data_IF_839804641790
#
_entry.id   IF_839804641790
#
_cell.length_a   1.000
_cell.length_b   1.000
_cell.length_c   1.000
_cell.angle_alpha   90.00
_cell.angle_beta   90.00
_cell.angle_gamma   90.00
#
_symmetry.space_group_name_H-M   'P 1'
#
loop_
_entity.id
_entity.type
_entity.pdbx_description
1 polymer ?
#
# COMPACT_ATOMS: atom_id res chain seq x y z
N UNK A 1 16.54 -15.69 22.90
CA UNK A 1 15.38 -16.68 22.27
C UNK A 1 15.23 -15.73 21.15
N UNK A 2 15.17 -16.80 19.34
CA UNK A 2 14.68 -16.40 18.47
C UNK A 2 13.26 -15.88 18.58
N UNK A 3 12.71 -15.22 18.41
CA UNK A 3 11.30 -14.58 17.92
C UNK A 3 10.87 -15.43 16.37
N UNK A 4 9.87 -15.98 16.13
CA UNK A 4 9.51 -16.32 15.38
C UNK A 4 8.88 -14.64 14.73
N UNK A 5 8.71 -15.22 12.94
CA UNK A 5 8.50 -13.57 12.39
C UNK A 5 6.89 -13.45 12.85
N UNK A 6 6.54 -14.61 12.99
CA UNK A 6 4.75 -14.41 13.20
C UNK A 6 4.29 -13.59 14.74
N UNK A 7 5.65 -14.41 15.28
CA UNK A 7 5.04 -13.43 16.90
C UNK A 7 5.31 -12.11 16.69
N UNK A 8 6.41 -11.43 16.38
CA UNK A 8 6.71 -10.06 16.00
C UNK A 8 5.22 -9.53 15.58
N UNK A 9 4.54 -9.60 14.47
CA UNK A 9 3.24 -9.17 13.73
C UNK A 9 2.20 -9.69 14.81
N UNK A 10 1.99 -10.83 15.58
CA UNK A 10 0.98 -11.10 16.31
C UNK A 10 1.17 -9.76 17.66
N UNK A 11 1.98 -9.82 18.34
CA UNK A 11 2.43 -8.75 19.43
C UNK A 11 2.13 -6.92 18.85
N UNK A 12 2.46 -6.69 17.37
CA UNK A 12 2.06 -5.66 16.44
C UNK A 12 0.50 -5.50 16.49
N UNK A 13 0.03 -6.70 16.31
CA UNK A 13 -2.08 -6.26 16.17
C UNK A 13 -2.11 -6.49 17.29
N UNK A 14 -1.94 -7.12 18.56
CA UNK A 14 -2.51 -6.68 20.04
C UNK A 14 -2.14 -5.93 20.65
N UNK A 15 -0.63 -5.36 20.76
CA UNK A 15 -0.83 -4.46 21.67
C UNK A 15 0.37 -3.57 21.25
N UNK A 16 0.53 -2.76 19.93
CA UNK A 16 1.43 -2.28 18.69
C UNK A 16 2.42 -1.51 19.90
N UNK A 17 2.32 -0.44 20.73
CA UNK A 17 2.73 0.59 21.52
C UNK A 17 3.04 -0.51 22.93
N UNK A 18 2.70 -1.64 23.47
CA UNK A 18 3.18 -1.72 24.89
C UNK A 18 4.25 -2.86 24.45
N UNK A 19 4.39 -3.82 23.62
CA UNK A 19 5.13 -5.05 23.65
C UNK A 19 5.38 -4.90 21.85
N UNK A 20 4.52 -5.05 21.09
CA UNK A 20 4.73 -5.21 19.67
C UNK A 20 6.39 -3.93 18.98
N UNK A 21 6.16 -2.88 18.95
CA UNK A 21 7.15 -1.93 18.81
C UNK A 21 8.31 -2.07 19.53
N UNK A 22 8.50 -2.09 20.49
CA UNK A 22 9.61 -2.27 21.44
C UNK A 22 10.33 -3.70 21.58
N UNK A 23 9.59 -4.91 21.03
CA UNK A 23 9.65 -6.17 20.42
C UNK A 23 10.63 -6.36 19.18
N UNK A 24 9.98 -5.21 17.95
CA UNK A 24 10.58 -5.38 17.04
C UNK A 24 11.88 -4.66 16.93
N UNK A 25 11.94 -3.37 17.63
CA UNK A 25 13.07 -2.60 18.16
C UNK A 25 14.11 -3.44 17.97
N UNK A 26 13.77 -4.36 19.39
CA UNK A 26 15.02 -5.01 19.93
C UNK A 26 15.40 -6.23 19.28
N UNK A 27 14.67 -7.21 18.83
CA UNK A 27 14.83 -8.35 18.46
C UNK A 27 14.53 -8.38 16.37
N UNK A 28 13.68 -7.46 16.10
CA UNK A 28 13.20 -7.94 14.98
C UNK A 28 14.64 -7.67 13.82
N UNK A 29 14.08 -8.10 12.57
CA UNK A 29 15.00 -8.42 11.61
C UNK A 29 14.51 -8.25 9.92
N UNK A 30 15.31 -7.58 8.99
CA UNK A 30 14.69 -7.49 7.86
C UNK A 30 14.19 -8.48 7.25
N UNK A 31 14.70 -9.61 7.22
CA UNK A 31 14.69 -10.68 6.83
C UNK A 31 12.72 -11.12 7.19
N UNK A 32 12.84 -11.08 8.83
CA UNK A 32 11.03 -11.63 9.67
C UNK A 32 10.42 -10.48 8.79
N UNK A 33 10.70 -9.00 9.00
CA UNK A 33 9.62 -8.01 8.19
C UNK A 33 9.35 -8.52 6.90
N UNK A 34 10.32 -8.97 5.94
CA UNK A 34 10.23 -9.22 4.27
C UNK A 34 9.39 -10.57 4.36
N UNK A 35 9.34 -11.41 5.61
CA UNK A 35 8.71 -12.71 5.46
C UNK A 35 7.02 -12.68 5.57
N UNK A 36 7.06 -11.57 6.68
CA UNK A 36 5.75 -11.14 7.06
C UNK A 36 5.04 -10.14 6.12
N UNK A 37 5.82 -9.55 4.98
CA UNK A 37 5.24 -8.68 4.24
C UNK A 37 5.05 -9.39 3.10
N UNK A 38 5.51 -10.62 2.45
CA UNK A 38 5.47 -11.66 1.43
C UNK A 38 4.29 -12.69 1.62
N UNK A 39 4.37 -13.18 3.30
CA UNK A 39 2.91 -13.90 3.65
C UNK A 39 1.65 -13.16 3.40
N UNK A 40 1.59 -11.96 4.37
CA UNK A 40 0.26 -11.06 4.13
C UNK A 40 0.11 -10.29 2.56
N UNK A 41 0.72 -10.49 1.54
CA UNK A 41 1.19 -10.26 0.08
C UNK A 41 0.41 -11.02 -0.19
N UNK A 42 0.60 -12.77 -0.45
CA UNK A 42 0.38 -13.65 -1.23
C UNK A 42 -0.78 -13.80 -0.92
N UNK A 43 -1.11 -13.89 0.48
CA UNK A 43 -2.88 -14.13 1.50
C UNK A 43 -3.73 -12.81 0.50
N UNK A 44 -3.31 -11.74 0.49
CA UNK A 44 -4.07 -10.92 -0.22
C UNK A 44 -4.47 -10.73 -1.06
N UNK A 45 -3.69 -11.55 -2.04
CA UNK A 45 -3.87 -11.19 -3.37
C UNK A 45 -4.83 -12.57 -3.66
N UNK A 46 -4.44 -13.95 -2.76
CA UNK A 46 -5.58 -15.21 -2.99
C UNK A 46 -6.91 -14.49 -2.42
N UNK A 47 -7.16 -13.48 -1.48
CA UNK A 47 -8.43 -13.30 -0.79
C UNK A 47 -8.93 -12.48 -2.14
N UNK A 48 -8.62 -11.14 -2.51
CA UNK A 48 -9.26 -9.88 -3.43
C UNK A 48 -8.97 -10.23 -4.25
N UNK A 49 -8.15 -10.98 -5.32
CA UNK A 49 -8.14 -10.77 -6.42
C UNK A 49 -8.67 -12.33 -6.91
N UNK A 50 -7.84 -13.77 -6.47
CA UNK A 50 -8.07 -15.03 -6.76
C UNK A 50 -9.63 -15.58 -6.53
N UNK A 51 -9.99 -15.01 -5.44
CA UNK A 51 -11.39 -15.31 -4.78
C UNK A 51 -12.40 -14.78 -5.93
N UNK A 52 -12.65 -13.49 -5.90
CA UNK A 52 -13.48 -12.48 -6.40
C UNK A 52 -13.38 -12.79 -8.15
N UNK A 53 -12.50 -13.08 -8.84
CA UNK A 53 -12.78 -13.74 -9.94
C UNK A 53 -12.87 -15.10 -10.00
N UNK A 54 -12.71 -16.35 -9.28
CA UNK A 54 -13.54 -17.15 -9.68
C UNK A 54 -14.78 -17.40 -8.90
N UNK A 55 -15.29 -16.38 -8.27
CA UNK A 55 -16.86 -16.46 -8.07
C UNK A 55 -17.33 -15.73 -8.95
N UNK A 56 -16.83 -14.57 -9.85
CA UNK A 56 -16.93 -13.96 -11.11
C UNK A 56 -17.18 -15.21 -12.13
N UNK A 57 -16.34 -15.66 -12.22
CA UNK A 57 -16.48 -17.21 -13.39
C UNK A 57 -17.24 -18.12 -12.89
N UNK A 58 -17.70 -18.61 -11.73
CA UNK A 58 -18.86 -19.11 -11.58
C UNK A 58 -19.98 -18.52 -11.85
N UNK A 59 -20.78 -17.57 -11.71
CA UNK A 59 -21.64 -16.13 -11.66
C UNK A 59 -21.83 -16.31 -13.20
N UNK A 60 -20.71 -17.13 -14.08
CA UNK A 60 -21.39 -16.37 -15.49
C UNK A 60 -20.92 -15.31 -16.23
N UNK A 61 -20.43 -14.61 -14.99
CA UNK A 61 -19.82 -13.29 -15.53
C UNK A 61 -19.14 -12.50 -16.07
N UNK A 62 -18.37 -13.79 -16.83
CA UNK A 62 -17.68 -13.37 -17.62
C UNK A 62 -17.29 -12.88 -18.89
N UNK A 63 -18.42 -12.75 -19.19
CA UNK A 63 -19.48 -11.93 -20.88
C UNK A 63 -19.32 -10.79 -20.37
N UNK A 64 -19.82 -9.97 -19.21
CA UNK A 64 -19.73 -8.49 -18.95
C UNK A 64 -17.97 -7.91 -18.98
N UNK A 65 -17.96 -6.69 -19.87
CA UNK A 65 -16.75 -6.25 -19.92
C UNK A 65 -15.80 -6.18 -18.87
N UNK A 66 -16.30 -5.53 -17.61
CA UNK A 66 -15.83 -5.87 -16.63
C UNK A 66 -15.21 -7.32 -15.89
N UNK A 67 -16.46 -8.27 -15.83
CA UNK A 67 -16.18 -9.75 -15.76
C UNK A 67 -14.57 -10.11 -16.55
N UNK A 68 -14.55 -9.59 -17.85
CA UNK A 68 -13.55 -10.45 -18.50
C UNK A 68 -12.28 -9.42 -18.20
N UNK A 69 -12.29 -8.35 -17.46
CA UNK A 69 -10.92 -8.02 -17.58
C UNK A 69 -10.09 -8.53 -15.97
N UNK A 70 -11.22 -9.12 -15.10
CA UNK A 70 -11.19 -9.53 -13.93
C UNK A 70 -10.43 -10.92 -13.92
N UNK A 71 -11.20 -11.49 -14.81
CA UNK A 71 -10.93 -13.24 -15.17
C UNK A 71 -9.53 -12.77 -15.61
N UNK A 72 -9.25 -12.12 -16.50
CA UNK A 72 -8.05 -12.09 -17.54
C UNK A 72 -6.81 -11.36 -16.56
N UNK A 73 -6.80 -10.62 -15.75
CA UNK A 73 -6.08 -10.35 -14.58
C UNK A 73 -5.88 -11.30 -13.34
N UNK A 74 -6.71 -12.24 -13.34
CA UNK A 74 -6.39 -13.71 -12.50
C UNK A 74 -5.91 -14.67 -13.30
N UNK A 75 -6.22 -15.07 -14.81
CA UNK A 75 -5.88 -16.27 -15.02
C UNK A 75 -4.13 -15.94 -15.65
N UNK A 76 -4.40 -14.53 -15.95
CA UNK A 76 -2.61 -14.44 -16.99
C UNK A 76 -1.20 -13.85 -15.99
N UNK A 77 -1.48 -13.65 -14.81
CA UNK A 77 -0.55 -12.78 -14.02
C UNK A 77 -0.37 -12.51 -13.05
N UNK A 78 -1.09 -13.23 -11.82
CA UNK A 78 -1.42 -13.13 -10.44
C UNK A 78 0.29 -13.46 -9.68
N UNK A 79 0.69 -14.30 -10.52
CA UNK A 79 1.77 -14.77 -10.23
C UNK A 79 3.02 -14.00 -10.53
N UNK A 80 2.80 -13.75 -11.35
CA UNK A 80 3.42 -12.45 -12.22
C UNK A 80 3.46 -10.89 -11.53
N UNK A 81 2.43 -10.53 -11.25
CA UNK A 81 1.83 -9.21 -10.77
C UNK A 81 1.94 -9.33 -9.42
N UNK A 82 2.01 -10.24 -8.84
CA UNK A 82 2.58 -10.53 -7.20
C UNK A 82 4.05 -10.37 -7.20
N UNK A 83 4.89 -11.18 -7.97
CA UNK A 83 6.33 -11.10 -8.09
C UNK A 83 6.40 -9.68 -8.46
N UNK A 84 6.20 -8.85 -9.29
CA UNK A 84 6.41 -7.60 -9.93
C UNK A 84 6.16 -6.63 -8.71
N UNK A 85 4.77 -6.40 -7.90
CA UNK A 85 4.48 -5.99 -6.62
C UNK A 85 5.41 -6.11 -5.55
N UNK A 86 5.90 -7.06 -5.35
CA UNK A 86 6.83 -7.22 -4.47
C UNK A 86 8.28 -6.80 -5.15
N UNK A 87 8.76 -6.55 -5.95
CA UNK A 87 9.89 -6.29 -6.46
C UNK A 87 9.87 -4.64 -6.34
N UNK A 88 9.13 -3.98 -6.58
CA UNK A 88 8.46 -2.96 -7.14
C UNK A 88 8.42 -2.13 -5.58
N UNK A 89 8.05 -3.02 -4.37
CA UNK A 89 7.72 -2.80 -3.33
C UNK A 89 9.36 -2.70 -2.77
N UNK A 90 9.74 -3.53 -3.28
CA UNK A 90 11.01 -4.05 -2.00
C UNK A 90 12.08 -2.59 -2.73
N UNK A 91 11.92 -2.38 -4.25
CA UNK A 91 12.97 -1.18 -4.61
C UNK A 91 12.23 0.21 -3.83
N UNK A 92 11.00 0.25 -3.79
CA UNK A 92 10.17 1.93 -3.26
C UNK A 92 10.86 1.43 -1.26
N UNK A 93 10.67 0.64 -0.82
CA UNK A 93 10.99 0.71 0.48
C UNK A 93 12.55 0.90 0.96
N UNK A 94 13.47 -0.12 0.17
CA UNK A 94 15.07 0.36 -0.23
C UNK A 94 15.55 2.00 -0.40
N UNK A 95 14.76 2.39 -1.17
CA UNK A 95 15.11 3.65 -1.45
C UNK A 95 14.72 4.74 -0.21
N UNK A 96 13.15 4.42 0.04
CA UNK A 96 12.93 5.41 1.40
C UNK A 96 13.60 5.11 2.37
N UNK A 97 13.90 3.78 2.53
CA UNK A 97 14.89 3.56 3.57
C UNK A 97 16.29 4.27 3.60
N UNK A 98 16.82 4.60 2.13
CA UNK A 98 18.22 5.33 1.91
C UNK A 98 17.82 6.95 2.74
N UNK A 99 16.84 7.47 1.75
CA UNK A 99 16.48 8.45 2.00
C UNK A 99 16.45 8.54 3.34
N UNK A 100 15.52 8.70 4.04
CA UNK A 100 14.96 8.50 5.82
C UNK A 100 16.04 8.33 6.73
N UNK A 101 17.33 7.74 6.20
CA UNK A 101 18.40 7.23 7.16
C UNK A 101 19.60 8.55 6.45
N UNK A 102 19.72 8.88 5.44
CA UNK A 102 20.12 9.98 4.86
C UNK A 102 19.80 11.41 5.69
N UNK A 103 18.74 11.42 5.34
CA UNK A 103 17.84 12.91 6.25
C UNK A 103 18.36 12.40 8.03
N UNK A 104 17.76 11.67 8.03
CA UNK A 104 17.98 11.35 10.07
C UNK A 104 19.29 11.48 10.31
N UNK A 105 20.27 10.84 9.49
CA UNK A 105 21.80 11.67 10.31
C UNK A 105 22.47 12.48 10.04
N UNK A 106 21.17 13.96 9.31
CA UNK A 106 21.49 15.36 9.10
C UNK A 106 21.08 15.40 10.11
N UNK A 107 20.23 14.97 10.99
CA UNK A 107 19.49 15.13 11.95
C UNK A 107 20.16 14.90 13.99
N UNK A 108 21.51 14.49 13.65
CA UNK A 108 21.85 13.77 14.45
C UNK A 108 21.22 12.05 14.99
N UNK A 109 20.16 11.84 14.19
CA UNK A 109 20.01 10.62 14.48
C UNK A 109 21.12 9.29 13.92
N UNK A 110 21.79 8.59 14.88
CA UNK A 110 23.10 7.63 14.31
C UNK A 110 22.05 6.14 13.46
N UNK A 111 21.41 6.15 12.66
CA UNK A 111 20.78 4.98 11.82
C UNK A 111 21.33 4.86 10.64
N UNK A 112 20.83 3.58 10.53
CA UNK A 112 21.58 2.61 9.43
C UNK A 112 20.08 2.56 8.56
N UNK A 113 20.69 1.92 7.04
CA UNK A 113 19.82 2.08 6.03
C UNK A 113 19.04 0.54 6.27
N UNK A 114 19.81 -0.16 6.85
CA UNK A 114 19.15 -1.47 7.09
C UNK A 114 18.20 -1.33 8.21
N UNK A 115 18.53 -0.46 9.32
CA UNK A 115 17.25 -0.19 10.49
C UNK A 115 16.23 0.21 9.94
N UNK A 116 16.14 1.18 9.16
CA UNK A 116 15.06 1.93 8.43
C UNK A 116 14.43 0.82 7.80
N UNK A 117 14.99 -0.03 6.67
CA UNK A 117 14.62 -1.02 6.03
C UNK A 117 13.73 -2.22 6.87
N UNK A 118 14.33 -2.45 7.77
CA UNK A 118 13.86 -3.21 8.88
C UNK A 118 12.39 -2.35 9.52
N UNK A 119 12.83 -1.31 9.71
CA UNK A 119 10.71 -0.41 10.16
C UNK A 119 10.14 -0.41 9.01
N UNK A 120 10.52 -0.51 7.55
CA UNK A 120 9.27 -0.35 6.61
C UNK A 120 9.14 -1.31 6.02
N UNK A 121 9.88 -2.56 6.21
CA UNK A 121 9.06 -4.32 5.74
C UNK A 121 7.95 -4.69 6.88
N UNK A 122 8.12 -4.43 8.20
CA UNK A 122 7.47 -4.23 9.53
C UNK A 122 5.82 -3.01 9.19
N UNK A 123 6.29 -2.11 9.00
CA UNK A 123 5.07 -0.94 8.81
C UNK A 123 4.55 -1.48 7.32
N UNK A 124 4.93 -1.78 6.57
CA UNK A 124 4.51 -2.48 5.02
C UNK A 124 3.57 -3.93 5.37
N UNK A 125 4.14 -4.61 5.80
CA UNK A 125 3.23 -6.04 6.33
C UNK A 125 2.05 -5.65 7.23
N UNK A 126 2.34 -5.02 8.29
CA UNK A 126 1.11 -4.40 8.91
C UNK A 126 0.04 -3.51 8.46
N UNK A 127 0.41 -2.60 7.34
CA UNK A 127 -0.64 -1.74 6.61
C UNK A 127 -1.42 -2.93 6.13
N UNK A 128 -0.76 -3.84 4.93
CA UNK A 128 -1.07 -4.56 3.95
C UNK A 128 -2.19 -5.25 4.98
N UNK A 129 -1.51 -5.90 6.12
CA UNK A 129 -2.73 -6.90 6.77
C UNK A 129 -4.09 -5.93 7.16
N UNK A 130 -3.61 -4.89 7.72
CA UNK A 130 -4.90 -4.15 7.72
C UNK A 130 -6.08 -3.75 6.53
N UNK A 131 -4.96 -3.60 5.59
CA UNK A 131 -6.06 -2.96 4.23
C UNK A 131 -6.53 -4.13 3.97
N UNK A 132 -5.97 -6.05 4.31
CA UNK A 132 -6.55 -6.79 3.48
C UNK A 132 -8.20 -6.93 4.70
N UNK A 133 -7.90 -6.52 6.10
CA UNK A 133 -9.12 -6.43 6.69
C UNK A 133 -10.18 -5.05 6.02
N UNK A 134 -9.54 -4.10 5.37
CA UNK A 134 -10.61 -2.96 5.32
C UNK A 134 -10.97 -3.61 3.53
N UNK A 135 -10.23 -4.58 2.75
CA UNK A 135 -10.77 -4.89 1.43
C UNK A 135 -11.75 -6.27 1.63
N UNK A 136 -11.95 -6.65 2.70
CA UNK A 136 -12.79 -7.18 2.97
C UNK A 136 -13.74 -6.91 3.76
N UNK A 137 -14.44 -5.57 4.13
CA UNK A 137 -15.64 -5.59 3.95
C UNK A 137 -16.14 -4.67 2.77
N UNK A 138 -15.34 -3.87 1.65
CA UNK A 138 -15.83 -3.58 0.49
C UNK A 138 -16.16 -4.50 -0.03
N UNK A 139 -16.15 -6.03 -0.20
CA UNK A 139 -16.05 -7.13 -1.58
C UNK A 139 -17.68 -7.43 -1.22
N UNK A 140 -18.25 -7.22 -0.46
CA UNK A 140 -19.86 -7.33 -0.82
C UNK A 140 -20.68 -6.35 -1.37
N UNK A 141 -19.79 -4.80 -1.36
CA UNK A 141 -20.66 -3.81 -2.46
C UNK A 141 -19.82 -4.21 -3.53
N UNK A 142 -18.85 -4.32 -4.03
CA UNK A 142 -18.17 -4.71 -4.85
C UNK A 142 -18.79 -6.07 -5.65
N UNK A 143 -19.05 -7.34 -5.29
CA UNK A 143 -20.04 -7.85 -5.73
C UNK A 143 -20.99 -8.05 -6.13
N UNK A 144 -21.91 -6.42 -5.31
CA UNK A 144 -23.58 -6.71 -5.60
C UNK A 144 -23.53 -5.52 -7.00
N UNK A 145 -22.16 -4.39 -6.88
CA UNK A 145 -22.13 -3.95 -8.00
C UNK A 145 -22.25 -4.49 -9.50
N UNK A 146 -20.76 -5.49 -9.25
CA UNK A 146 -20.52 -6.24 -10.43
C UNK A 146 -21.85 -7.02 -10.85
N UNK A 147 -22.59 -7.68 -10.17
CA UNK A 147 -23.94 -8.48 -10.15
C UNK A 147 -25.16 -7.57 -10.92
N UNK A 148 -24.84 -6.33 -10.80
CA UNK A 148 -26.13 -5.56 -11.16
C UNK A 148 -25.23 -4.43 -11.95
N UNK A 149 -24.48 -4.51 -12.35
CA UNK A 149 -23.48 -3.36 -13.35
C UNK A 149 -24.56 -2.99 -14.38
N UNK A 150 -25.17 -4.33 -15.10
CA UNK A 150 -26.36 -4.35 -16.39
C UNK A 150 -27.58 -3.70 -16.05
N UNK A 151 -27.64 -3.75 -14.71
CA UNK A 151 -28.96 -2.98 -14.32
C UNK A 151 -29.31 -1.60 -14.27
N UNK A 152 -27.55 -0.78 -14.22
CA UNK A 152 -27.33 0.38 -13.73
C UNK A 152 -27.50 1.27 -15.08
N UNK A 153 -27.00 0.91 -16.75
CA UNK A 153 -27.45 0.88 -17.42
C UNK A 153 -26.17 1.97 -17.99
N UNK A 154 -26.49 2.60 -18.87
CA UNK A 154 -25.14 3.48 -19.17
C UNK A 154 -25.52 4.91 -18.26
N UNK A 155 -24.55 5.01 -17.10
CA UNK A 155 -24.20 5.80 -15.67
C UNK A 155 -24.63 7.06 -16.74
N UNK A 156 -25.83 7.56 -16.64
CA UNK A 156 -25.85 9.09 -17.13
C UNK A 156 -25.88 9.73 -16.21
N UNK A 157 -26.04 9.51 -14.85
CA UNK A 157 -25.75 10.07 -13.40
C UNK A 157 -25.34 9.27 -12.48
N UNK A 158 -24.52 9.87 -11.58
CA UNK A 158 -24.19 9.00 -10.23
C UNK A 158 -25.28 9.47 -9.28
N UNK A 159 -25.68 10.26 -9.45
CA UNK A 159 -27.12 9.83 -8.29
C UNK A 159 -28.16 9.07 -8.57
N UNK A 160 -28.15 8.44 -9.67
CA UNK A 160 -28.93 6.89 -9.85
C UNK A 160 -28.55 5.87 -8.99
N UNK A 161 -27.39 5.87 -8.40
CA UNK A 161 -27.33 4.55 -7.52
C UNK A 161 -28.25 4.49 -6.17
N UNK A 162 -28.35 3.52 -5.70
CA UNK A 162 -29.13 3.44 -4.79
C UNK A 162 -28.88 4.02 -3.38
N UNK A 163 -29.21 4.51 -2.10
CA UNK A 163 -28.68 5.82 -1.33
C UNK A 163 -28.00 4.27 -0.05
N UNK A 164 -28.55 2.78 -0.31
CA UNK A 164 -27.48 2.55 0.72
C UNK A 164 -26.47 2.37 -0.07
N UNK A 165 -25.94 1.60 -1.07
CA UNK A 165 -24.48 1.78 -1.85
C UNK A 165 -23.79 2.96 -1.61
N UNK A 166 -24.14 4.31 -1.73
CA UNK A 166 -23.54 5.35 -1.55
C UNK A 166 -23.09 5.28 -0.24
N UNK A 167 -24.37 4.91 0.90
CA UNK A 167 -23.91 5.34 2.36
C UNK A 167 -22.49 3.89 2.73
N UNK A 168 -23.25 2.76 2.41
CA UNK A 168 -21.96 1.54 2.22
C UNK A 168 -20.18 2.05 2.10
N UNK A 169 -20.55 2.68 0.81
CA UNK A 169 -18.98 2.96 0.35
C UNK A 169 -18.45 4.60 0.87
N UNK A 170 -19.28 4.94 1.40
CA UNK A 170 -19.03 5.95 2.00
C UNK A 170 -18.21 5.62 3.63
N UNK A 171 -19.13 4.99 4.28
CA UNK A 171 -18.47 4.34 5.46
C UNK A 171 -17.42 3.30 5.46
N UNK A 172 -17.20 2.53 4.15
CA UNK A 172 -15.88 1.98 4.07
C UNK A 172 -15.25 2.98 3.57
N UNK A 173 -15.25 3.87 2.86
CA UNK A 173 -14.36 5.14 2.67
C UNK A 173 -13.35 5.47 4.13
N UNK A 174 -14.43 5.67 5.16
CA UNK A 174 -13.75 6.44 6.10
C UNK A 174 -13.31 5.12 7.12
N UNK A 175 -13.51 4.07 7.07
CA UNK A 175 -13.30 3.12 8.04
C UNK A 175 -11.60 2.94 7.59
N UNK A 176 -11.03 2.68 6.11
CA UNK A 176 -10.00 2.81 5.37
C UNK A 176 -8.97 4.17 5.93
N UNK A 177 -9.84 4.79 5.83
CA UNK A 177 -9.11 6.05 5.85
C UNK A 177 -8.63 6.19 7.34
N UNK A 178 -9.50 5.75 8.30
CA UNK A 178 -9.46 5.27 9.57
C UNK A 178 -8.19 4.10 9.65
N UNK A 179 -7.93 3.22 9.18
CA UNK A 179 -7.00 2.16 8.94
C UNK A 179 -5.77 2.85 8.43
N UNK A 180 -5.51 3.36 7.66
CA UNK A 180 -4.70 4.02 6.96
C UNK A 180 -3.63 5.50 7.93
N UNK A 181 -4.33 5.94 8.40
CA UNK A 181 -4.10 6.81 9.60
C UNK A 181 -3.33 6.31 10.99
N UNK A 182 -4.07 4.98 11.03
CA UNK A 182 -3.80 3.87 12.12
C UNK A 182 -2.47 3.32 12.14
N UNK A 183 -1.97 2.89 11.08
CA UNK A 183 -0.89 2.21 10.18
C UNK A 183 0.24 3.06 10.22
N UNK A 184 0.14 4.65 9.41
CA UNK A 184 0.73 5.77 9.45
C UNK A 184 1.18 5.76 10.77
N UNK A 185 -0.06 6.10 11.85
CA UNK A 185 0.78 6.51 13.38
C UNK A 185 1.82 5.20 14.02
N UNK A 186 1.22 3.91 13.48
CA UNK A 186 2.18 2.92 14.13
C UNK A 186 3.33 3.07 13.85
N UNK A 187 4.12 2.90 12.53
CA UNK A 187 4.78 3.18 11.55
C UNK A 187 5.61 4.62 11.66
N UNK A 188 4.92 5.54 12.11
CA UNK A 188 5.75 6.60 12.95
C UNK A 188 6.27 6.43 14.31
N UNK A 189 5.52 5.93 15.19
CA UNK A 189 6.21 5.23 16.38
C UNK A 189 7.08 4.26 16.34
N UNK A 190 6.87 3.20 15.08
CA UNK A 190 8.45 2.06 14.99
C UNK A 190 9.41 2.93 14.84
N UNK A 191 9.48 4.13 13.66
CA UNK A 191 10.45 4.63 13.43
C UNK A 191 11.37 5.45 14.32
N UNK A 192 10.23 6.34 15.20
CA UNK A 192 10.53 7.20 16.72
C UNK A 192 11.66 6.28 17.45
N UNK A 193 11.42 5.39 17.67
CA UNK A 193 11.88 4.13 18.16
C UNK A 193 13.59 4.15 18.12
N UNK A 194 13.23 3.07 16.86
CA UNK A 194 14.07 2.85 16.32
C UNK A 194 15.66 3.84 15.88
N UNK A 195 15.36 5.15 15.59
CA UNK A 195 16.22 6.15 15.08
C UNK A 195 16.09 6.98 16.75
N UNK A 196 15.84 6.67 17.87
CA UNK A 196 15.41 7.27 19.10
C UNK A 196 15.64 8.85 19.16
N UNK A 197 14.62 9.25 18.37
CA UNK A 197 13.98 10.99 17.92
C UNK A 197 12.34 10.62 18.52
N UNK A 198 12.43 12.46 18.94
CA UNK A 198 10.96 12.55 19.19
C UNK A 198 9.90 12.08 17.98
N UNK A 199 8.57 12.22 18.28
CA UNK A 199 7.65 11.52 16.77
C UNK A 199 7.34 12.48 16.49
N UNK A 200 7.68 13.82 16.75
CA UNK A 200 7.56 15.02 15.82
C UNK A 200 9.11 14.97 14.70
N UNK A 201 9.84 14.84 15.39
CA UNK A 201 11.38 15.22 14.59
C UNK A 201 11.20 14.16 13.84
N UNK A 202 10.85 12.72 13.81
CA UNK A 202 10.91 11.41 12.94
C UNK A 202 9.25 11.77 11.78
N UNK A 203 8.31 13.00 12.62
CA UNK A 203 7.80 13.17 11.29
C UNK A 203 8.14 14.17 9.75
N UNK A 204 9.06 14.93 10.65
CA UNK A 204 9.74 16.22 9.51
C UNK A 204 10.98 15.12 8.94
N UNK A 205 11.65 14.29 9.59
CA UNK A 205 12.53 13.44 8.82
C UNK A 205 11.58 12.63 7.45
N UNK A 206 10.63 12.20 8.03
CA UNK A 206 10.10 11.49 7.20
C UNK A 206 9.40 12.20 6.02
N UNK A 207 8.73 13.53 6.24
CA UNK A 207 8.43 14.39 5.01
C UNK A 207 9.18 15.37 4.40
N UNK A 208 10.45 15.59 4.92
CA UNK A 208 11.89 15.13 4.24
C UNK A 208 12.18 14.58 3.18
N UNK A 209 12.35 13.53 3.70
CA UNK A 209 12.27 12.04 2.94
C UNK A 209 11.88 11.81 1.25
N UNK A 210 10.68 11.98 1.77
CA UNK A 210 9.05 11.91 1.11
C UNK A 210 9.28 13.39 -0.09
N UNK A 211 9.53 14.03 0.07
CA UNK A 211 9.63 15.62 -0.83
C UNK A 211 11.02 15.46 -1.99
N UNK A 212 11.94 14.71 -1.08
CA UNK A 212 13.29 14.34 -1.94
C UNK A 212 13.00 13.82 -3.71
N UNK A 213 12.16 13.02 -3.19
CA UNK A 213 11.94 12.12 -4.63
C UNK A 213 10.74 12.42 -5.18
N UNK A 214 9.90 13.29 -4.88
CA UNK A 214 8.64 14.18 -5.23
C UNK A 214 9.58 15.60 -6.10
N UNK A 215 10.08 16.22 -5.56
CA UNK A 215 10.67 17.15 -6.02
C UNK A 215 11.77 16.65 -7.74
N UNK A 216 12.47 15.80 -7.48
CA UNK A 216 12.92 14.97 -8.44
C UNK A 216 11.94 14.51 -10.02
N UNK A 217 11.29 13.91 -9.37
CA UNK A 217 10.09 13.27 -10.15
C UNK A 217 9.15 14.73 -11.12
N UNK A 218 8.68 15.57 -10.36
CA UNK A 218 8.25 16.81 -10.80
C UNK A 218 9.39 17.54 -11.63
N UNK A 219 10.60 17.98 -11.21
CA UNK A 219 11.54 18.34 -12.19
C UNK A 219 11.65 17.65 -13.48
N UNK A 220 12.24 16.69 -13.64
CA UNK A 220 12.07 15.07 -15.11
C UNK A 220 10.96 15.51 -15.52
N UNK A 221 9.82 15.47 -14.99
CA UNK A 221 8.39 15.69 -15.87
C UNK A 221 8.53 16.88 -16.40
N UNK A 222 8.10 17.84 -16.00
CA UNK A 222 8.48 19.45 -16.27
C UNK A 222 9.44 19.40 -17.81
N UNK A 223 10.97 18.84 -17.24
CA UNK A 223 11.64 18.96 -18.41
C UNK A 223 11.14 18.20 -19.56
N UNK A 224 10.54 16.97 -19.09
CA UNK A 224 9.95 16.02 -20.67
C UNK A 224 9.15 16.67 -21.32
N UNK A 225 8.13 17.26 -20.65
CA UNK A 225 6.82 18.38 -21.00
C UNK A 225 7.67 19.67 -21.98
N UNK A 226 8.45 20.41 -21.53
CA UNK A 226 9.36 21.12 -21.81
C UNK A 226 9.75 20.65 -23.00
N UNK A 227 10.37 19.81 -23.52
CA UNK A 227 11.19 19.36 -24.19
C UNK A 227 9.89 19.07 -25.37
N UNK A 228 9.34 17.90 -25.34
CA UNK A 228 8.10 18.06 -25.71
C UNK A 228 7.37 18.58 -26.68
N UNK A 229 7.19 19.62 -25.89
CA UNK A 229 6.66 21.15 -26.31
C UNK A 229 7.63 21.81 -27.48
N UNK A 230 8.90 21.79 -27.52
CA UNK A 230 9.80 22.42 -27.83
C UNK A 230 9.80 21.58 -29.35
N UNK A 231 10.17 20.20 -29.14
CA UNK A 231 9.93 19.13 -30.37
C UNK A 231 8.42 19.65 -31.72
N UNK A 232 7.34 20.11 -30.62
CA UNK A 232 6.25 20.55 -31.51
C UNK A 232 5.99 21.74 -31.97
N UNK A 233 6.90 23.23 -31.59
CA UNK A 233 6.99 24.40 -32.13
C UNK A 233 8.23 23.94 -33.16
N UNK A 234 8.92 23.41 -33.10
CA UNK A 234 10.29 23.38 -34.19
C UNK A 234 9.99 22.83 -35.41
N UNK A 235 9.06 21.79 -35.19
CA UNK A 235 8.60 20.61 -36.33
C UNK A 235 7.15 21.48 -37.31
N UNK A 236 6.96 22.56 -36.73
CA UNK A 236 6.04 23.27 -37.75
C UNK A 236 4.32 23.13 -37.24
N UNK A 237 3.98 21.73 -36.83
CA UNK A 237 2.86 21.43 -36.77
C UNK A 237 1.61 22.02 -35.89
N UNK A 238 1.96 22.90 -36.50
CA UNK A 238 0.24 23.87 -36.20
C UNK A 238 -0.11 25.06 -37.41
#
# INVERSE_FOLDING_TARGET
METKWYSDFKELCISPFKTGIPQIVAYGSCMKGFYGAAAVSVVGSLLTTFIPALIISMMQLHHTFYGRIFVMSANGGVAMQLAFNLFLTFLGLSLNAYLVSWVANKFDAQTTPQEVLKVNWYSYAYGQLLALIGGLLIMPASIYFFINIDNFGPLQDPLDLPLSIILYVLISFFILMGISLWTWWVSLNLLSQQINKPKLSTFGIRLLAGLIPFVIISAIMAFIVFTVMNMRYSSGLF
#
